data_IF_183481355153
#
_entry.id   IF_183481355153
#
_cell.length_a   1.000
_cell.length_b   1.000
_cell.length_c   1.000
_cell.angle_alpha   90.00
_cell.angle_beta   90.00
_cell.angle_gamma   90.00
#
_symmetry.space_group_name_H-M   'P 1'
#
loop_
_entity.id
_entity.type
_entity.pdbx_description
1 polymer ?
#
# COMPACT_ATOMS: atom_id res chain seq x y z
N UNK A 1 -38.07 8.93 9.59
CA UNK A 1 -37.11 8.16 8.05
C UNK A 1 -36.44 8.12 9.14
N UNK A 2 -35.99 6.37 9.17
CA UNK A 2 -34.81 5.98 9.78
C UNK A 2 -33.79 5.45 9.05
N UNK A 3 -32.37 6.11 9.45
CA UNK A 3 -31.67 6.19 8.76
C UNK A 3 -30.55 4.93 9.37
N UNK A 4 -30.90 3.44 8.79
CA UNK A 4 -30.10 2.29 8.88
C UNK A 4 -29.03 2.14 8.53
N UNK A 5 -28.12 1.84 9.65
CA UNK A 5 -26.83 1.19 9.29
C UNK A 5 -27.16 -0.27 9.18
N UNK A 6 -26.88 -0.92 8.13
CA UNK A 6 -27.06 -2.48 7.69
C UNK A 6 -25.33 -3.26 8.13
N UNK A 7 -25.55 -3.91 8.64
CA UNK A 7 -24.07 -5.13 8.62
C UNK A 7 -24.44 -5.92 8.49
N UNK A 8 -24.30 -6.88 6.84
CA UNK A 8 -24.43 -8.41 7.62
C UNK A 8 -23.09 -9.40 7.25
N UNK A 9 -23.28 -10.20 8.61
CA UNK A 9 -21.82 -10.64 9.18
C UNK A 9 -22.65 -12.12 8.55
N UNK A 10 -21.62 -12.92 7.69
CA UNK A 10 -21.57 -14.68 7.92
C UNK A 10 -20.72 -14.81 9.27
N UNK A 11 -21.25 -15.44 10.57
CA UNK A 11 -21.29 -15.90 11.71
C UNK A 11 -19.90 -15.93 12.03
N UNK A 12 -19.11 -15.76 12.94
CA UNK A 12 -17.49 -15.66 13.62
C UNK A 12 -17.81 -16.84 14.16
N UNK A 13 -18.39 -17.68 14.49
CA UNK A 13 -18.07 -18.68 15.97
C UNK A 13 -18.04 -20.12 15.38
N UNK A 14 -17.28 -20.02 14.27
CA UNK A 14 -17.01 -21.56 14.04
C UNK A 14 -15.20 -21.58 14.03
N UNK A 15 -14.89 -22.19 14.80
CA UNK A 15 -13.54 -22.23 15.16
C UNK A 15 -13.10 -23.25 13.84
N UNK A 16 -11.94 -23.23 13.06
CA UNK A 16 -11.59 -23.98 12.50
C UNK A 16 -11.18 -25.42 12.54
N UNK A 17 -12.49 -25.76 12.14
CA UNK A 17 -12.88 -27.59 11.33
C UNK A 17 -11.46 -27.51 9.69
N UNK A 18 -10.74 -28.33 9.94
CA UNK A 18 -9.78 -28.02 8.25
C UNK A 18 -10.94 -28.65 7.48
N UNK A 19 -11.76 -27.94 6.77
CA UNK A 19 -12.10 -28.05 5.46
C UNK A 19 -11.39 -29.40 4.55
N UNK A 20 -12.18 -30.37 4.72
CA UNK A 20 -12.10 -31.74 3.58
C UNK A 20 -12.16 -30.93 1.99
N UNK A 21 -11.40 -30.40 1.07
CA UNK A 21 -11.97 -30.59 0.15
C UNK A 21 -13.01 -31.56 -0.67
N UNK A 22 -12.56 -32.43 -0.41
CA UNK A 22 -14.03 -33.78 -0.84
C UNK A 22 -15.27 -34.05 0.25
N UNK A 23 -15.92 -33.15 0.68
CA UNK A 23 -16.98 -33.14 1.66
C UNK A 23 -17.58 -31.72 0.76
N UNK A 24 -18.87 -32.45 0.58
CA UNK A 24 -20.19 -31.77 -0.39
C UNK A 24 -20.17 -30.68 0.12
N UNK A 25 -20.23 -29.41 -0.93
CA UNK A 25 -20.27 -28.17 -1.65
C UNK A 25 -21.35 -28.25 -0.13
N UNK A 26 -20.84 -26.49 0.27
CA UNK A 26 -22.35 -25.79 1.20
C UNK A 26 -23.47 -25.48 0.34
N UNK A 27 -24.29 -26.33 0.36
CA UNK A 27 -25.26 -26.55 -0.33
C UNK A 27 -26.50 -24.98 -0.41
N UNK A 28 -26.79 -24.77 -1.79
CA UNK A 28 -27.39 -23.72 -1.94
C UNK A 28 -28.21 -23.27 -1.26
N UNK A 29 -29.21 -23.77 -0.68
CA UNK A 29 -29.96 -24.06 0.54
C UNK A 29 -29.52 -23.05 1.65
N UNK A 30 -27.94 -23.39 2.10
CA UNK A 30 -27.98 -22.16 2.89
C UNK A 30 -27.54 -20.63 2.75
N UNK A 31 -27.25 -20.35 0.95
CA UNK A 31 -27.33 -19.23 1.27
C UNK A 31 -28.65 -18.46 0.98
N UNK A 32 -30.06 -19.54 0.29
CA UNK A 32 -31.14 -18.86 0.40
C UNK A 32 -31.74 -17.81 1.37
N UNK A 33 -31.48 -17.70 2.66
CA UNK A 33 -31.87 -16.64 3.68
C UNK A 33 -31.51 -15.30 2.62
N UNK A 34 -29.84 -15.43 2.59
CA UNK A 34 -29.03 -13.60 2.61
C UNK A 34 -29.71 -13.31 0.94
N UNK A 35 -30.29 -14.52 -0.04
CA UNK A 35 -30.50 -14.23 -1.78
C UNK A 35 -31.74 -13.33 -1.27
N UNK A 36 -32.80 -14.05 -0.06
CA UNK A 36 -34.17 -13.03 -0.22
C UNK A 36 -33.97 -11.90 0.42
N UNK A 37 -33.26 -11.75 1.70
CA UNK A 37 -33.15 -10.56 2.26
C UNK A 37 -32.57 -9.71 1.43
N UNK A 38 -31.29 -9.84 0.69
CA UNK A 38 -30.85 -8.66 -0.65
C UNK A 38 -31.78 -8.31 -1.68
N UNK A 39 -32.68 -9.58 -1.83
CA UNK A 39 -34.31 -9.25 -2.87
C UNK A 39 -35.15 -8.04 -1.75
N UNK A 40 -35.26 -8.22 -0.40
CA UNK A 40 -36.38 -7.50 -0.21
C UNK A 40 -36.06 -6.02 0.12
N UNK A 41 -34.72 -5.93 0.41
CA UNK A 41 -33.59 -4.97 0.86
C UNK A 41 -33.83 -3.55 -0.27
N UNK A 42 -33.76 -4.54 -1.41
CA UNK A 42 -34.30 -3.07 -2.63
C UNK A 42 -36.09 -2.54 -2.31
N UNK A 43 -37.02 -2.77 -1.61
CA UNK A 43 -38.41 -3.10 -2.01
C UNK A 43 -38.46 -2.13 -0.56
N UNK A 44 -38.01 -2.54 0.64
CA UNK A 44 -38.66 -2.32 1.65
C UNK A 44 -37.43 -0.96 3.00
N UNK A 45 -35.87 -1.04 1.63
CA UNK A 45 -34.86 -0.33 2.09
C UNK A 45 -34.32 0.58 1.10
N UNK A 46 -34.90 1.20 0.44
CA UNK A 46 -34.49 2.45 -0.23
C UNK A 46 -33.47 3.68 -0.10
N UNK A 47 -33.85 3.64 1.07
CA UNK A 47 -32.85 4.94 1.58
C UNK A 47 -31.52 4.11 2.41
N UNK A 48 -31.12 3.22 2.15
CA UNK A 48 -30.09 2.93 2.83
C UNK A 48 -28.86 3.68 2.66
N UNK A 49 -28.24 4.16 3.52
CA UNK A 49 -26.64 4.81 3.52
C UNK A 49 -25.91 4.15 3.75
N UNK A 50 -25.49 3.07 4.51
CA UNK A 50 -24.52 2.46 5.14
C UNK A 50 -24.93 0.97 4.97
N UNK A 51 -24.09 0.11 3.48
CA UNK A 51 -24.37 -0.86 3.54
C UNK A 51 -23.10 -2.04 3.08
N UNK A 52 -22.94 -3.10 4.01
CA UNK A 52 -21.64 -3.83 4.07
C UNK A 52 -22.28 -5.29 4.28
N UNK A 53 -21.62 -5.94 3.39
CA UNK A 53 -21.99 -7.71 3.07
C UNK A 53 -20.29 -8.31 3.13
N UNK A 54 -20.04 -9.38 4.30
CA UNK A 54 -19.44 -10.12 4.39
C UNK A 54 -19.74 -11.35 4.51
N UNK A 55 -20.20 -11.83 2.87
CA UNK A 55 -20.70 -12.78 2.83
C UNK A 55 -19.77 -14.04 2.54
N UNK A 56 -18.91 -14.63 3.07
CA UNK A 56 -18.26 -15.76 3.10
C UNK A 56 -18.73 -16.27 3.56
N UNK A 57 -19.14 -17.71 3.05
CA UNK A 57 -18.36 -18.58 1.53
C UNK A 57 -19.85 -18.22 0.34
N UNK A 58 -20.56 -17.81 0.96
CA UNK A 58 -21.94 -17.77 -0.06
C UNK A 58 -21.64 -16.52 -1.43
N UNK A 59 -20.43 -15.80 -1.29
CA UNK A 59 -20.25 -14.40 -2.00
C UNK A 59 -20.60 -14.40 -3.03
N UNK A 60 -20.28 -16.04 -4.08
CA UNK A 60 -20.91 -15.97 -5.67
C UNK A 60 -22.36 -15.89 -5.95
N UNK A 61 -23.28 -16.64 -4.81
CA UNK A 61 -24.55 -16.81 -4.69
C UNK A 61 -25.06 -15.35 -5.09
N UNK A 62 -24.76 -14.31 -4.67
CA UNK A 62 -24.89 -13.03 -3.94
C UNK A 62 -24.87 -12.15 -4.66
N UNK A 63 -24.09 -12.43 -5.75
CA UNK A 63 -23.71 -11.70 -6.62
C UNK A 63 -25.17 -10.34 -7.80
N UNK A 64 -25.44 -11.48 -7.89
CA UNK A 64 -27.26 -11.30 -8.89
C UNK A 64 -28.08 -10.17 -7.82
N UNK A 65 -28.30 -10.81 -6.45
CA UNK A 65 -29.20 -10.56 -5.85
C UNK A 65 -28.35 -8.58 -5.41
N UNK A 66 -27.61 -8.63 -4.81
CA UNK A 66 -26.80 -7.65 -4.37
C UNK A 66 -27.11 -6.46 -5.68
N UNK A 67 -26.41 -6.78 -6.84
CA UNK A 67 -26.56 -6.21 -7.99
C UNK A 67 -27.87 -5.04 -7.66
N UNK A 68 -29.18 -6.46 -8.35
CA UNK A 68 -30.49 -5.92 -7.95
C UNK A 68 -31.06 -4.69 -6.70
N UNK A 69 -30.38 -5.06 -5.47
CA UNK A 69 -30.56 -4.08 -4.12
C UNK A 69 -30.07 -2.57 -4.91
N UNK A 70 -28.86 -2.90 -4.98
CA UNK A 70 -27.77 -1.11 -4.99
C UNK A 70 -28.39 -0.69 -6.22
N UNK A 71 -29.31 -0.84 -7.06
CA UNK A 71 -29.83 -0.59 -8.01
C UNK A 71 -31.19 0.34 -7.58
N UNK A 72 -31.28 0.39 -6.52
CA UNK A 72 -32.71 0.69 -5.20
C UNK A 72 -32.21 1.83 -4.57
N UNK A 73 -30.94 1.84 -4.27
CA UNK A 73 -30.06 2.19 -3.19
C UNK A 73 -29.72 3.52 -3.75
N UNK A 74 -30.53 5.17 -4.08
CA UNK A 74 -30.47 6.25 -4.77
C UNK A 74 -29.53 7.44 -3.34
N UNK A 75 -29.44 7.10 -2.03
CA UNK A 75 -28.61 7.70 -0.48
C UNK A 75 -27.51 7.16 -0.38
N UNK A 76 -26.91 6.44 -0.97
CA UNK A 76 -25.96 4.81 -0.69
C UNK A 76 -24.45 6.04 -0.29
N UNK A 77 -24.25 5.74 0.99
CA UNK A 77 -22.90 7.08 1.04
C UNK A 77 -21.94 6.16 1.41
N UNK A 78 -21.73 4.80 1.45
CA UNK A 78 -20.71 4.01 1.94
C UNK A 78 -21.72 2.35 1.29
N UNK A 79 -20.59 2.05 0.52
CA UNK A 79 -20.49 0.57 0.39
C UNK A 79 -19.64 -0.38 0.57
N UNK A 80 -19.83 -1.55 1.21
CA UNK A 80 -18.86 -2.40 1.40
C UNK A 80 -19.02 -3.91 0.73
N UNK A 81 -18.39 -4.12 -0.13
CA UNK A 81 -18.81 -6.05 -0.34
C UNK A 81 -17.38 -6.23 -1.21
N UNK A 82 -16.35 -6.38 -0.51
CA UNK A 82 -15.53 -6.45 -1.13
C UNK A 82 -14.62 -8.37 -1.09
N UNK A 83 -16.19 -8.94 -1.01
CA UNK A 83 -16.13 -10.61 -0.96
C UNK A 83 -16.93 -10.98 -2.34
N UNK A 84 -18.17 -9.87 -2.48
CA UNK A 84 -19.04 -10.17 -3.68
C UNK A 84 -18.40 -9.53 -4.85
N UNK A 85 -18.51 -10.25 -6.30
CA UNK A 85 -18.52 -9.78 -7.15
C UNK A 85 -19.29 -8.84 -7.85
N UNK A 86 -19.02 -7.45 -7.95
CA UNK A 86 -20.03 -6.67 -8.24
C UNK A 86 -20.33 -6.53 -9.66
N UNK A 87 -21.68 -6.64 -10.62
CA UNK A 87 -22.11 -6.20 -11.94
C UNK A 87 -22.05 -5.10 -12.16
N UNK A 88 -21.88 -4.61 -13.67
CA UNK A 88 -21.56 -4.14 -14.57
C UNK A 88 -22.40 -2.73 -14.32
N UNK A 89 -23.94 -2.98 -14.54
CA UNK A 89 -25.15 -2.24 -14.13
C UNK A 89 -25.26 -1.95 -12.32
N UNK A 90 -24.58 -2.50 -11.66
CA UNK A 90 -24.61 -2.14 -10.17
C UNK A 90 -23.62 -0.49 -10.45
N UNK A 91 -22.19 -1.31 -10.70
CA UNK A 91 -21.13 -0.45 -10.76
C UNK A 91 -21.49 0.85 -11.87
N UNK A 92 -22.22 0.99 -13.09
CA UNK A 92 -22.68 2.05 -13.36
C UNK A 92 -23.88 3.00 -12.67
N UNK A 93 -24.33 1.94 -11.26
CA UNK A 93 -25.38 2.95 -10.76
C UNK A 93 -24.61 3.75 -9.88
N UNK A 94 -23.64 2.92 -8.97
CA UNK A 94 -23.03 3.77 -7.93
C UNK A 94 -21.95 4.59 -8.11
N UNK A 95 -21.80 4.48 -9.54
CA UNK A 95 -20.67 5.69 -10.53
C UNK A 95 -21.70 6.73 -10.37
N UNK A 96 -22.80 6.88 -10.78
CA UNK A 96 -23.98 8.10 -10.63
C UNK A 96 -24.06 8.95 -9.34
N UNK A 97 -24.08 8.12 -8.13
CA UNK A 97 -24.55 8.65 -6.80
C UNK A 97 -23.84 9.14 -6.13
N UNK A 98 -24.59 10.91 -6.22
CA UNK A 98 -24.02 12.05 -5.65
C UNK A 98 -22.97 11.85 -4.39
N UNK A 99 -23.73 11.40 -3.53
CA UNK A 99 -23.54 10.55 -1.67
C UNK A 99 -22.59 9.85 -1.52
N UNK A 100 -21.55 9.01 -2.24
CA UNK A 100 -20.69 7.99 -2.07
C UNK A 100 -19.87 8.38 -2.09
N UNK A 101 -19.23 8.17 -0.42
CA UNK A 101 -17.71 8.57 -0.39
C UNK A 101 -17.02 7.32 0.11
N UNK A 102 -17.81 6.16 0.31
CA UNK A 102 -16.34 4.91 0.64
C UNK A 102 -17.35 3.84 -0.19
N UNK A 103 -16.38 3.44 -1.21
CA UNK A 103 -16.95 2.16 -2.14
C UNK A 103 -15.22 1.33 -2.06
N UNK A 104 -15.74 0.06 -1.31
CA UNK A 104 -14.90 -1.29 -0.93
C UNK A 104 -15.65 -2.48 -1.69
N UNK A 105 -15.01 -2.61 -2.72
CA UNK A 105 -16.04 -3.27 -4.15
C UNK A 105 -14.67 -4.46 -4.87
N UNK A 106 -15.61 -5.71 -4.79
CA UNK A 106 -15.11 -6.90 -5.89
C UNK A 106 -15.52 -6.65 -6.96
N UNK A 107 -14.67 -6.02 -7.95
CA UNK A 107 -14.62 -6.10 -9.62
C UNK A 107 -14.25 -7.28 -10.64
N UNK A 108 -14.78 -7.84 -10.78
CA UNK A 108 -14.40 -8.81 -12.22
C UNK A 108 -15.36 -8.45 -13.18
N UNK A 109 -14.97 -7.55 -14.25
CA UNK A 109 -15.17 -6.84 -15.15
C UNK A 109 -14.30 -7.18 -16.40
N UNK A 110 -14.44 -7.22 -17.60
CA UNK A 110 -13.74 -7.19 -18.73
C UNK A 110 -13.71 -5.58 -18.96
N UNK A 111 -12.65 -5.02 -19.46
CA UNK A 111 -12.34 -3.47 -19.78
C UNK A 111 -13.34 -3.34 -20.46
N UNK A 112 -13.73 -4.10 -21.48
CA UNK A 112 -15.13 -3.23 -22.43
C UNK A 112 -16.11 -3.28 -21.41
N UNK A 113 -16.69 -4.39 -20.59
CA UNK A 113 -17.78 -4.03 -19.92
C UNK A 113 -17.99 -2.66 -19.05
N UNK A 114 -16.89 -3.04 -18.26
CA UNK A 114 -16.25 -1.38 -17.65
C UNK A 114 -16.34 -0.34 -18.22
N UNK A 115 -15.85 -0.23 -19.59
CA UNK A 115 -16.14 1.12 -20.16
C UNK A 115 -17.80 1.50 -20.49
N UNK A 116 -18.36 0.12 -21.20
CA UNK A 116 -19.73 0.27 -21.43
C UNK A 116 -20.43 0.62 -20.14
N UNK A 117 -20.15 0.16 -19.01
CA UNK A 117 -20.74 0.83 -17.70
C UNK A 117 -20.53 2.29 -17.25
N UNK A 118 -19.44 2.80 -17.24
CA UNK A 118 -18.44 3.93 -16.96
C UNK A 118 -19.23 5.02 -18.23
N UNK A 119 -19.10 5.14 -19.44
CA UNK A 119 -19.28 5.67 -20.48
C UNK A 119 -20.88 6.38 -20.84
N UNK A 120 -21.82 4.97 -20.56
CA UNK A 120 -23.19 5.31 -20.71
C UNK A 120 -23.72 6.32 -19.56
N UNK A 121 -22.77 6.83 -19.16
CA UNK A 121 -23.11 8.37 -18.18
C UNK A 121 -23.55 9.33 -19.17
N UNK A 122 -24.29 9.79 -18.71
CA UNK A 122 -24.22 11.63 -19.75
C UNK A 122 -22.79 11.91 -19.27
N UNK A 123 -22.48 12.73 -20.72
CA UNK A 123 -21.20 13.11 -20.46
C UNK A 123 -21.29 14.50 -20.19
N UNK A 124 -21.90 14.38 -19.51
CA UNK A 124 -21.58 15.95 -18.71
C UNK A 124 -22.25 16.00 -17.00
N UNK A 125 -22.34 14.24 -16.68
CA UNK A 125 -22.41 13.95 -15.67
C UNK A 125 -20.90 13.28 -14.70
N UNK A 126 -20.57 13.83 -13.79
CA UNK A 126 -18.77 13.30 -13.05
C UNK A 126 -19.32 12.04 -12.83
N UNK A 127 -18.43 11.06 -13.03
CA UNK A 127 -18.24 9.50 -12.02
C UNK A 127 -17.88 9.45 -10.78
N UNK A 128 -18.83 8.90 -9.98
CA UNK A 128 -18.31 9.25 -8.63
C UNK A 128 -17.72 10.59 -7.67
N UNK A 129 -18.40 11.83 -8.10
CA UNK A 129 -18.04 13.15 -7.77
C UNK A 129 -17.82 13.30 -5.75
N UNK A 130 -18.06 12.97 -5.16
CA UNK A 130 -18.36 12.72 -3.82
C UNK A 130 -17.31 11.45 -2.98
N UNK A 131 -16.52 10.80 -4.16
CA UNK A 131 -15.76 9.40 -3.13
C UNK A 131 -14.32 9.82 -3.02
N UNK A 132 -14.86 9.73 -1.51
CA UNK A 132 -13.19 9.52 -0.92
C UNK A 132 -12.31 8.66 -0.73
N UNK A 133 -13.03 7.63 -0.02
CA UNK A 133 -11.99 6.00 -0.19
C UNK A 133 -12.88 4.81 -1.29
N UNK A 134 -11.27 4.73 -2.09
CA UNK A 134 -11.58 3.32 -2.57
C UNK A 134 -10.85 2.10 -2.40
N UNK A 135 -11.58 1.07 -2.15
CA UNK A 135 -11.17 -0.31 -1.75
C UNK A 135 -11.04 -1.20 -2.82
N UNK A 136 -10.16 -1.34 -4.06
CA UNK A 136 -11.16 -2.33 -5.43
C UNK A 136 -9.74 -4.10 -5.67
N UNK A 137 -11.22 -4.42 -5.17
CA UNK A 137 -10.38 -5.89 -5.55
C UNK A 137 -10.57 -6.76 -7.10
N UNK A 138 -9.79 -6.89 -7.79
CA UNK A 138 -9.75 -7.40 -9.39
C UNK A 138 -8.91 -8.10 -9.43
N UNK A 139 -9.26 -8.91 -10.45
CA UNK A 139 -8.15 -9.86 -11.18
C UNK A 139 -7.66 -9.19 -11.89
N UNK A 140 -7.87 -7.77 -12.72
CA UNK A 140 -6.92 -7.42 -13.48
C UNK A 140 -6.30 -5.74 -13.14
N UNK A 141 -5.29 -5.35 -13.28
CA UNK A 141 -5.07 -4.06 -12.92
C UNK A 141 -5.66 -2.82 -13.62
N UNK A 142 -5.94 -3.28 -15.32
CA UNK A 142 -6.35 -2.84 -16.67
C UNK A 142 -7.85 -1.86 -15.64
N UNK A 143 -8.47 -2.83 -14.54
CA UNK A 143 -9.85 -2.70 -14.29
C UNK A 143 -9.97 -1.65 -13.25
N UNK A 144 -8.77 -1.88 -12.36
CA UNK A 144 -8.52 -0.32 -11.41
C UNK A 144 -7.77 0.79 -12.17
N UNK A 145 -7.35 0.94 -13.48
CA UNK A 145 -6.84 1.65 -14.35
C UNK A 145 -8.03 2.35 -14.87
N UNK A 146 -8.82 1.83 -15.28
CA UNK A 146 -10.18 2.15 -16.06
C UNK A 146 -11.14 3.02 -14.95
N UNK A 147 -11.08 2.46 -13.85
CA UNK A 147 -11.64 2.90 -12.61
C UNK A 147 -11.52 4.56 -12.21
N UNK A 148 -10.26 4.54 -11.81
CA UNK A 148 -9.47 5.35 -11.46
C UNK A 148 -9.99 6.50 -12.56
N UNK A 149 -9.56 6.38 -13.98
CA UNK A 149 -9.38 7.18 -14.42
C UNK A 149 -10.64 7.72 -14.92
N UNK A 150 -12.21 7.37 -14.52
CA UNK A 150 -12.98 7.74 -14.70
C UNK A 150 -13.78 8.55 -13.09
N UNK A 151 -13.01 8.10 -11.85
CA UNK A 151 -13.30 9.16 -10.97
C UNK A 151 -13.27 10.45 -11.14
N UNK A 152 -13.85 11.48 -10.68
CA UNK A 152 -13.89 12.82 -10.80
C UNK A 152 -13.92 13.14 -9.34
N UNK A 153 -13.71 12.85 -8.62
CA UNK A 153 -13.80 13.10 -6.66
C UNK A 153 -12.65 14.31 -7.26
N UNK A 154 -12.95 15.38 -6.45
CA UNK A 154 -11.72 16.31 -6.18
C UNK A 154 -11.51 16.20 -4.12
N UNK A 155 -12.15 15.27 -3.92
CA UNK A 155 -11.83 14.82 -2.34
C UNK A 155 -11.37 13.50 -2.42
N UNK A 156 -10.95 12.41 -3.28
CA UNK A 156 -10.28 11.21 -3.19
C UNK A 156 -9.07 11.67 -1.91
N UNK A 157 -8.89 10.84 -1.29
CA UNK A 157 -7.95 10.71 0.01
C UNK A 157 -7.41 9.66 -0.11
N UNK A 158 -8.08 7.86 0.33
CA UNK A 158 -7.60 7.12 0.11
C UNK A 158 -8.07 5.94 -0.93
N UNK A 159 -7.11 5.98 -1.63
CA UNK A 159 -6.88 4.34 -2.40
C UNK A 159 -6.22 3.40 -2.30
N UNK A 160 -7.13 2.08 -2.13
CA UNK A 160 -6.26 0.68 -2.50
C UNK A 160 -6.71 -0.08 -3.45
N UNK A 161 -5.68 -0.67 -4.12
CA UNK A 161 -5.94 -1.63 -5.49
C UNK A 161 -5.45 -2.77 -5.24
N UNK A 162 -6.32 -3.12 -4.98
CA UNK A 162 -5.49 -5.27 -4.89
C UNK A 162 -5.92 -5.81 -6.31
N UNK A 163 -4.72 -6.23 -7.11
CA UNK A 163 -4.86 -6.91 -8.09
C UNK A 163 -4.49 -7.96 -8.38
N UNK A 164 -4.67 -9.12 -9.03
CA UNK A 164 -4.15 -10.42 -9.02
C UNK A 164 -3.14 -10.79 -10.09
N UNK A 165 -3.62 -10.00 -11.25
CA UNK A 165 -2.76 -10.25 -12.50
C UNK A 165 -0.67 -9.04 -12.07
N UNK A 166 -0.35 -9.72 -12.73
CA UNK A 166 1.16 -8.98 -13.03
C UNK A 166 0.83 -8.17 -14.29
N UNK A 167 0.68 -6.66 -13.90
CA UNK A 167 0.53 -5.62 -15.12
C UNK A 167 1.97 -5.64 -15.80
N UNK A 168 2.10 -5.24 -16.93
CA UNK A 168 2.60 -4.83 -17.60
C UNK A 168 2.98 -3.65 -17.07
N UNK A 169 4.62 -3.00 -17.73
CA UNK A 169 5.20 -1.51 -17.19
C UNK A 169 3.81 -0.76 -17.91
N UNK A 170 3.83 -0.78 -18.72
CA UNK A 170 3.12 0.16 -19.43
C UNK A 170 1.15 0.24 -18.68
N UNK A 171 0.91 -0.70 -18.10
CA UNK A 171 -0.45 -0.52 -17.45
C UNK A 171 -0.59 0.18 -15.88
N UNK A 172 1.00 0.31 -15.33
CA UNK A 172 1.44 0.49 -14.54
C UNK A 172 1.67 2.27 -14.57
N UNK A 173 2.27 2.54 -15.89
CA UNK A 173 2.49 3.75 -16.40
C UNK A 173 0.93 4.84 -16.36
N UNK A 174 0.19 4.08 -16.64
CA UNK A 174 -0.99 4.37 -17.35
C UNK A 174 -1.67 4.80 -15.82
N UNK A 175 -1.71 3.88 -14.92
CA UNK A 175 -1.99 3.69 -13.51
C UNK A 175 -1.41 5.24 -12.50
N UNK A 176 -0.25 4.94 -12.69
CA UNK A 176 0.45 5.96 -12.18
C UNK A 176 -0.38 7.55 -12.84
N UNK A 177 -0.23 7.43 -13.71
CA UNK A 177 -0.64 8.65 -14.74
C UNK A 177 -1.62 9.24 -14.56
N UNK A 178 -3.17 8.33 -14.10
CA UNK A 178 -4.47 8.44 -13.91
C UNK A 178 -4.86 8.40 -12.43
N UNK A 179 -3.75 8.28 -11.35
CA UNK A 179 -3.70 8.57 -10.02
C UNK A 179 -2.95 10.10 -9.77
N UNK A 180 -1.90 10.85 -10.68
CA UNK A 180 -1.49 12.18 -10.76
C UNK A 180 -2.90 12.94 -10.80
N UNK A 181 -3.70 12.37 -11.03
CA UNK A 181 -5.40 13.61 -11.12
C UNK A 181 -6.05 14.12 -10.05
N UNK A 182 -5.56 13.09 -9.04
CA UNK A 182 -6.14 13.33 -7.97
C UNK A 182 -5.33 13.71 -6.38
N UNK A 183 -5.13 15.24 -6.87
CA UNK A 183 -3.83 15.76 -6.03
C UNK A 183 -4.52 16.03 -4.28
N UNK A 184 -5.74 15.52 -4.31
CA UNK A 184 -6.02 15.21 -2.64
C UNK A 184 -5.71 13.98 -2.11
N UNK A 185 -5.18 13.21 -2.71
CA UNK A 185 -4.45 11.61 -2.50
C UNK A 185 -3.72 11.64 -1.52
N UNK A 186 -3.98 11.33 -0.09
CA UNK A 186 -3.05 11.20 0.86
C UNK A 186 -2.97 9.87 1.03
N UNK A 187 -3.32 8.34 1.09
CA UNK A 187 -2.69 7.24 1.20
C UNK A 187 -3.19 6.63 -0.45
N UNK A 188 -1.65 5.61 -0.73
CA UNK A 188 -2.12 4.58 -1.84
C UNK A 188 -1.31 3.63 -1.41
N UNK A 189 -2.15 2.72 -1.86
CA UNK A 189 -1.82 1.19 -1.37
C UNK A 189 -1.86 0.35 -3.03
N UNK A 190 -0.93 -0.01 -3.07
CA UNK A 190 -1.03 -0.92 -4.41
C UNK A 190 -0.59 -2.29 -3.70
N UNK A 191 -1.21 -3.73 -3.81
CA UNK A 191 -1.08 -4.72 -3.14
C UNK A 191 -1.59 -6.05 -4.22
N UNK A 192 -1.31 -7.60 -3.93
CA UNK A 192 -1.62 -8.47 -4.31
C UNK A 192 -3.43 -8.38 -4.17
N UNK A 193 -4.42 -8.97 -4.59
CA UNK A 193 -5.66 -9.63 -3.84
C UNK A 193 -5.67 -9.80 -2.69
N UNK A 194 -6.78 -10.32 -1.78
CA UNK A 194 -6.66 -11.47 -0.68
C UNK A 194 -6.77 -12.36 -1.25
N UNK A 195 -6.80 -13.20 -2.09
CA UNK A 195 -6.70 -14.37 -2.44
C UNK A 195 -4.91 -14.90 -2.53
N UNK A 196 -4.07 -14.06 -2.24
CA UNK A 196 -2.80 -14.87 -2.10
C UNK A 196 -1.99 -14.57 -0.53
N UNK A 197 -2.88 -14.04 0.31
CA UNK A 197 -2.41 -13.74 2.03
C UNK A 197 -3.39 -15.26 2.55
N UNK A 198 -2.57 -16.56 2.49
CA UNK A 198 -2.62 -17.83 3.78
C UNK A 198 -4.17 -18.35 3.88
N UNK A 199 -4.64 -19.47 3.84
CA UNK A 199 -5.58 -20.22 3.96
C UNK A 199 -7.01 -20.47 3.10
N UNK A 200 -6.66 -21.00 1.96
CA UNK A 200 -7.53 -22.02 1.35
C UNK A 200 -9.00 -21.27 1.30
N UNK A 201 -8.98 -20.48 0.26
CA UNK A 201 -9.83 -19.72 -0.22
C UNK A 201 -10.09 -20.64 -1.54
N UNK A 202 -11.61 -21.60 -1.56
CA UNK A 202 -11.48 -22.55 -2.62
C UNK A 202 -11.26 -21.74 -4.27
N UNK A 203 -10.46 -22.13 -4.56
CA UNK A 203 -10.06 -21.59 -6.15
C UNK A 203 -10.86 -21.52 -7.14
N UNK A 204 -11.27 -20.56 -7.40
CA UNK A 204 -12.44 -20.13 -8.38
C UNK A 204 -12.29 -21.17 -9.56
N UNK A 205 -13.17 -22.19 -9.54
CA UNK A 205 -13.18 -23.22 -10.77
C UNK A 205 -13.62 -22.09 -12.56
N UNK A 206 -14.15 -21.03 -11.91
CA UNK A 206 -14.80 -20.30 -13.33
C UNK A 206 -13.85 -18.82 -13.56
N UNK A 207 -12.69 -18.67 -13.20
CA UNK A 207 -11.21 -17.81 -13.58
C UNK A 207 -10.12 -18.43 -14.15
N UNK A 208 -9.45 -19.38 -15.06
CA UNK A 208 -8.88 -20.13 -15.12
C UNK A 208 -7.73 -19.05 -15.45
N UNK A 209 -7.31 -17.30 -14.72
CA UNK A 209 -5.99 -17.11 -14.81
C UNK A 209 -5.29 -18.25 -14.36
N UNK A 210 -4.25 -18.94 -15.38
CA UNK A 210 -3.27 -19.49 -14.79
C UNK A 210 -2.32 -18.66 -13.87
N UNK A 211 -2.37 -19.86 -11.80
CA UNK A 211 -1.57 -18.71 -11.44
C UNK A 211 0.21 -18.02 -12.05
N UNK A 212 -0.05 -17.16 -11.51
CA UNK A 212 0.96 -16.53 -12.06
C UNK A 212 2.55 -17.59 -11.48
N UNK A 213 3.31 -17.38 -12.93
CA UNK A 213 4.29 -18.36 -12.58
C UNK A 213 5.01 -17.48 -11.43
N UNK A 214 5.31 -18.41 -10.14
CA UNK A 214 6.15 -18.20 -8.84
C UNK A 214 7.58 -17.46 -9.07
N UNK A 215 8.09 -17.76 -10.21
CA UNK A 215 9.21 -17.60 -10.40
C UNK A 215 8.99 -16.44 -10.79
N UNK A 216 8.73 -15.76 -11.99
CA UNK A 216 8.16 -14.49 -12.40
C UNK A 216 8.71 -13.26 -11.75
N UNK A 217 9.26 -12.04 -11.70
CA UNK A 217 10.08 -11.48 -10.34
C UNK A 217 8.38 -9.81 -10.66
N UNK A 218 8.19 -9.29 -9.32
CA UNK A 218 7.35 -8.58 -9.13
C UNK A 218 7.82 -7.29 -10.27
N UNK A 219 6.66 -6.48 -10.99
CA UNK A 219 6.91 -5.47 -11.98
C UNK A 219 7.74 -4.41 -11.14
N UNK A 220 9.03 -4.28 -11.72
CA UNK A 220 9.88 -2.81 -11.61
C UNK A 220 9.36 -1.54 -12.02
N UNK A 221 8.52 -0.46 -10.94
CA UNK A 221 8.39 0.98 -11.26
C UNK A 221 9.65 1.74 -11.43
N UNK A 222 9.99 1.61 -12.40
CA UNK A 222 11.21 2.63 -12.78
C UNK A 222 10.99 4.25 -12.46
N UNK A 223 11.63 5.21 -11.71
CA UNK A 223 11.44 6.25 -11.92
C UNK A 223 10.83 7.06 -12.85
N UNK A 224 10.47 7.05 -14.29
CA UNK A 224 9.97 7.77 -15.13
C UNK A 224 7.90 7.14 -14.82
N UNK A 225 7.82 5.78 -14.60
CA UNK A 225 7.04 4.95 -14.76
C UNK A 225 6.25 5.76 -12.82
N UNK A 226 7.13 5.70 -12.47
CA UNK A 226 6.20 6.70 -11.00
C UNK A 226 6.69 8.30 -10.92
N UNK A 227 7.31 8.75 -11.75
CA UNK A 227 6.93 10.30 -11.85
C UNK A 227 5.96 11.50 -12.23
N UNK A 228 4.99 10.72 -12.34
CA UNK A 228 3.11 11.38 -12.74
C UNK A 228 3.18 11.00 -10.95
N UNK A 229 3.42 10.52 -10.16
CA UNK A 229 3.06 10.03 -8.83
C UNK A 229 3.26 11.64 -8.00
N UNK A 230 5.24 11.93 -8.62
CA UNK A 230 5.47 13.13 -7.44
C UNK A 230 4.49 14.69 -7.66
N UNK A 231 3.37 14.57 -8.58
CA UNK A 231 2.13 15.93 -8.25
C UNK A 231 1.69 15.61 -7.37
N UNK A 232 1.32 14.90 -6.51
CA UNK A 232 0.74 13.99 -5.24
C UNK A 232 1.25 15.00 -3.88
N UNK A 233 1.62 16.59 -3.97
CA UNK A 233 1.95 16.90 -3.03
C UNK A 233 1.37 16.74 -0.94
N UNK A 234 0.00 15.74 -1.33
CA UNK A 234 -0.59 15.94 -0.26
C UNK A 234 -0.41 14.15 0.40
N UNK A 235 -0.01 13.42 -0.50
CA UNK A 235 0.62 12.31 -0.71
C UNK A 235 1.45 11.95 1.10
N UNK A 236 0.66 11.10 1.78
CA UNK A 236 0.93 10.97 3.60
C UNK A 236 1.57 9.19 3.48
N UNK A 237 1.31 8.62 2.62
CA UNK A 237 1.25 7.07 2.73
C UNK A 237 1.12 6.38 1.00
N UNK A 238 2.37 5.85 0.97
CA UNK A 238 2.76 4.51 0.28
C UNK A 238 2.71 3.28 0.01
N UNK A 239 2.27 2.73 -0.24
CA UNK A 239 2.60 0.59 -0.21
C UNK A 239 2.36 0.32 -1.56
N UNK A 240 3.64 -0.58 -1.87
CA UNK A 240 4.19 -1.28 -3.09
C UNK A 240 3.97 -2.74 -2.39
N UNK A 241 2.96 -3.49 -2.46
CA UNK A 241 2.61 -5.06 -2.54
C UNK A 241 2.79 -6.16 -2.92
N UNK A 242 3.31 -7.06 -2.82
CA UNK A 242 3.39 -8.56 -4.10
C UNK A 242 3.32 -8.19 -5.40
N UNK A 243 3.08 -7.15 -5.98
CA UNK A 243 2.61 -7.35 -7.21
C UNK A 243 4.23 -6.26 -8.00
N UNK A 244 4.32 -5.72 -7.63
CA UNK A 244 5.36 -4.79 -7.69
C UNK A 244 6.24 -3.82 -7.02
N UNK A 245 7.08 -2.99 -7.34
CA UNK A 245 8.47 -2.35 -6.34
C UNK A 245 8.43 -1.21 -6.80
N UNK A 246 9.39 -0.22 -6.39
CA UNK A 246 10.30 0.47 -6.74
C UNK A 246 10.98 0.49 -7.13
N UNK A 247 12.10 0.25 -8.42
CA UNK A 247 13.21 0.33 -8.55
C UNK A 247 13.69 1.53 -9.22
N UNK A 248 14.50 2.07 -7.76
CA UNK A 248 14.94 3.59 -7.84
C UNK A 248 16.67 3.84 -7.88
N UNK A 249 16.90 4.78 -7.89
CA UNK A 249 18.50 5.01 -7.79
C UNK A 249 18.14 6.72 -7.21
N UNK A 250 19.39 7.08 -6.19
CA UNK A 250 19.89 8.03 -5.46
C UNK A 250 18.86 9.24 -6.00
N UNK A 251 18.68 10.20 -7.53
CA UNK A 251 18.42 11.06 -8.23
C UNK A 251 16.68 10.84 -7.68
N UNK A 252 16.08 10.07 -8.42
CA UNK A 252 14.58 9.44 -7.97
C UNK A 252 14.59 9.57 -6.68
N UNK A 253 15.25 9.04 -5.66
CA UNK A 253 14.67 8.93 -4.37
C UNK A 253 14.58 10.56 -3.48
N UNK A 254 15.75 11.50 -3.86
CA UNK A 254 16.00 12.73 -4.08
C UNK A 254 14.54 13.35 -4.78
N UNK A 255 14.29 12.93 -5.67
CA UNK A 255 13.02 13.94 -6.57
C UNK A 255 11.87 13.25 -5.63
N UNK A 256 11.73 11.93 -5.45
CA UNK A 256 10.46 11.70 -4.06
C UNK A 256 10.24 12.40 -3.28
N UNK A 257 11.52 12.32 -2.55
CA UNK A 257 11.62 13.15 -0.85
C UNK A 257 11.00 14.47 -1.30
N UNK A 258 11.77 15.17 -2.32
CA UNK A 258 11.31 16.60 -2.89
C UNK A 258 9.71 16.52 -3.00
N UNK A 259 9.22 15.92 -3.72
CA UNK A 259 7.99 15.78 -4.09
C UNK A 259 6.72 15.57 -2.85
N UNK A 260 7.08 14.75 -2.09
CA UNK A 260 6.08 14.24 -0.78
C UNK A 260 6.40 15.04 0.53
N UNK A 261 6.28 16.14 1.21
CA UNK A 261 6.78 16.52 1.97
C UNK A 261 5.94 16.14 3.07
N UNK A 262 5.14 15.80 3.20
CA UNK A 262 4.15 15.45 4.02
C UNK A 262 4.03 13.23 4.27
N UNK A 263 5.07 13.04 3.43
CA UNK A 263 5.56 11.47 3.82
C UNK A 263 5.49 10.79 5.07
N UNK A 264 4.29 10.43 5.44
CA UNK A 264 4.28 9.51 6.48
C UNK A 264 5.13 8.46 6.67
N UNK A 265 4.91 7.62 5.75
CA UNK A 265 5.07 5.92 5.64
C UNK A 265 5.18 5.50 4.31
N UNK A 266 6.64 5.14 3.78
CA UNK A 266 6.68 4.63 2.18
C UNK A 266 7.07 3.13 2.31
N UNK A 267 6.23 2.40 1.92
CA UNK A 267 6.47 1.21 1.41
C UNK A 267 6.63 0.98 0.01
N UNK A 268 7.98 0.89 -0.66
CA UNK A 268 8.37 0.89 -1.93
C UNK A 268 8.91 -0.35 -2.58
N UNK A 269 9.49 -1.06 -1.67
CA UNK A 269 10.03 -2.55 -1.54
C UNK A 269 8.51 -3.54 -0.75
N UNK A 270 8.19 -4.20 -1.60
CA UNK A 270 7.42 -5.29 -1.03
C UNK A 270 8.42 -6.80 -0.17
N UNK A 271 7.63 -7.09 0.72
CA UNK A 271 8.42 -8.11 1.21
C UNK A 271 9.16 -9.31 0.38
N UNK A 272 8.89 -9.45 -0.77
CA UNK A 272 9.13 -10.59 -1.08
C UNK A 272 10.73 -11.61 -1.59
N UNK A 273 10.81 -12.51 -1.53
CA UNK A 273 12.01 -13.19 -1.61
C UNK A 273 12.37 -13.13 -2.58
N UNK A 274 12.21 -11.88 -3.50
CA UNK A 274 12.94 -11.88 -5.19
C UNK A 274 14.49 -10.70 -4.88
N UNK A 275 15.67 -11.07 -5.47
CA UNK A 275 16.44 -10.21 -5.89
C UNK A 275 15.96 -8.95 -6.43
N UNK A 276 15.95 -7.94 -5.47
CA UNK A 276 15.25 -6.59 -6.25
C UNK A 276 16.69 -5.83 -7.01
N UNK A 277 16.22 -5.33 -8.40
CA UNK A 277 17.59 -4.65 -8.40
C UNK A 277 16.93 -3.28 -8.30
N UNK A 278 17.68 -2.48 -7.28
CA UNK A 278 17.56 -0.84 -6.96
C UNK A 278 18.99 -0.59 -6.88
N UNK A 279 18.91 0.75 -7.43
CA UNK A 279 20.69 1.72 -7.25
C UNK A 279 20.27 2.49 -5.90
N UNK A 280 19.52 2.64 -5.37
CA UNK A 280 19.57 3.79 -4.20
C UNK A 280 20.84 2.97 -2.69
N UNK A 281 22.23 4.01 -3.02
CA UNK A 281 22.89 3.82 -2.04
C UNK A 281 22.78 4.32 -0.96
N UNK A 282 23.71 4.00 -0.10
CA UNK A 282 23.80 4.41 1.30
C UNK A 282 23.41 5.84 1.62
N UNK A 283 24.35 6.62 0.41
CA UNK A 283 23.94 8.03 0.36
C UNK A 283 22.90 8.71 -0.38
N UNK A 284 22.08 7.50 -0.74
CA UNK A 284 20.89 8.45 -1.39
C UNK A 284 19.65 8.27 -0.24
N UNK A 285 19.89 8.04 0.82
CA UNK A 285 19.08 7.87 1.58
C UNK A 285 19.30 9.41 2.63
N UNK A 286 20.26 10.09 2.42
CA UNK A 286 20.00 11.71 2.71
C UNK A 286 18.92 12.26 2.54
N UNK A 287 18.76 12.54 1.13
CA UNK A 287 17.46 13.41 1.41
C UNK A 287 15.89 13.18 2.12
N UNK A 288 15.90 11.80 2.59
CA UNK A 288 14.62 11.15 3.53
C UNK A 288 15.15 12.01 4.99
N UNK A 289 16.46 12.99 4.84
CA UNK A 289 16.13 13.38 6.23
C UNK A 289 15.92 14.87 6.71
N UNK A 290 15.21 15.42 5.17
CA UNK A 290 14.71 16.48 5.06
C UNK A 290 13.06 16.24 5.77
N UNK A 291 12.32 15.23 5.11
CA UNK A 291 11.45 14.41 5.84
C UNK A 291 10.81 15.24 6.91
N UNK A 292 9.65 15.97 7.47
CA UNK A 292 9.36 15.60 8.68
C UNK A 292 8.45 15.48 9.64
N UNK A 293 7.78 14.40 8.72
CA UNK A 293 6.73 13.39 9.26
C UNK A 293 7.28 12.02 9.12
N UNK A 294 8.25 11.48 8.50
CA UNK A 294 8.60 10.25 8.23
C UNK A 294 9.00 9.34 9.38
N UNK A 295 7.77 8.26 9.31
CA UNK A 295 7.93 7.31 10.57
C UNK A 295 8.46 6.40 9.95
N UNK A 296 8.19 5.83 8.65
CA UNK A 296 8.12 4.60 8.52
C UNK A 296 9.10 4.67 6.70
N UNK A 297 10.12 3.96 6.39
CA UNK A 297 10.73 3.99 5.23
C UNK A 297 11.10 2.68 4.67
N UNK A 298 10.58 1.82 3.97
CA UNK A 298 11.31 0.74 3.51
C UNK A 298 11.45 0.93 1.86
N UNK A 299 13.01 0.36 1.39
CA UNK A 299 13.56 0.42 0.53
C UNK A 299 14.29 -0.37 0.18
N UNK A 300 14.53 -0.90 -1.39
CA UNK A 300 15.40 -1.78 -1.35
C UNK A 300 16.63 -0.90 -1.59
N UNK A 301 17.57 -1.42 -0.73
CA UNK A 301 19.28 -0.54 -0.78
C UNK A 301 20.13 -1.51 -1.85
N UNK A 302 21.11 -0.95 -2.86
CA UNK A 302 22.24 -1.62 -3.50
C UNK A 302 23.05 -1.91 -2.11
N UNK A 303 24.16 -2.85 -2.44
CA UNK A 303 25.00 -3.62 -1.65
C UNK A 303 25.67 -2.40 -1.04
N UNK A 304 26.24 -2.64 0.32
CA UNK A 304 27.01 -1.53 1.06
C UNK A 304 28.50 -1.93 1.51
N UNK A 305 28.86 -1.35 0.44
CA UNK A 305 30.61 -1.53 0.82
C UNK A 305 31.63 -0.33 1.36
N UNK A 306 32.81 -0.47 1.74
CA UNK A 306 33.79 0.42 2.16
C UNK A 306 33.45 1.87 1.60
N UNK A 307 33.38 1.78 -0.17
CA UNK A 307 33.29 2.58 -0.57
C UNK A 307 31.79 4.04 -0.35
N UNK A 308 30.69 2.88 -0.51
CA UNK A 308 29.12 3.49 -0.52
C UNK A 308 29.14 4.20 0.79
N UNK A 309 29.74 3.67 2.16
CA UNK A 309 29.76 4.07 3.75
C UNK A 309 30.97 5.28 3.25
N UNK A 310 31.89 5.53 2.33
CA UNK A 310 32.97 6.61 2.39
C UNK A 310 32.07 8.17 1.70
N UNK A 311 31.39 7.38 0.74
CA UNK A 311 30.52 8.42 -0.20
C UNK A 311 29.09 8.83 0.87
N UNK A 312 28.55 8.19 1.76
CA UNK A 312 27.57 8.47 2.64
C UNK A 312 28.42 9.51 3.94
N UNK A 313 29.13 9.25 4.25
CA UNK A 313 29.96 10.63 5.53
C UNK A 313 30.29 11.65 4.65
N UNK A 314 30.75 11.28 3.79
CA UNK A 314 30.68 13.06 2.66
C UNK A 314 29.51 13.70 2.71
N UNK A 315 28.38 12.62 2.25
CA UNK A 315 27.49 13.66 1.79
C UNK A 315 26.45 13.92 2.72
N UNK A 316 26.03 15.28 3.25
CA UNK A 316 25.18 15.84 4.19
C UNK A 316 24.04 15.93 3.86
N UNK A 317 23.40 15.66 4.85
CA UNK A 317 21.75 15.82 4.75
C UNK A 317 21.51 17.09 4.07
N UNK A 318 20.57 17.33 3.39
CA UNK A 318 20.01 18.55 2.93
C UNK A 318 19.17 19.73 4.48
N UNK A 319 19.90 20.64 4.60
CA UNK A 319 19.59 21.55 5.35
C UNK A 319 18.11 21.55 5.28
N UNK A 320 17.15 21.49 6.28
CA UNK A 320 15.93 21.04 6.11
C UNK A 320 15.37 23.09 6.06
N UNK A 321 15.66 24.05 5.74
CA UNK A 321 14.77 24.84 5.39
C UNK A 321 13.38 24.87 5.87
N UNK A 322 12.87 25.84 6.69
CA UNK A 322 11.61 25.57 6.96
C UNK A 322 10.97 26.04 5.44
N UNK A 323 10.80 24.94 4.65
CA UNK A 323 9.82 25.24 3.33
C UNK A 323 8.65 26.04 4.31
N UNK A 324 8.10 27.33 3.13
CA UNK A 324 7.19 28.63 3.68
C UNK A 324 5.72 28.29 3.90
N UNK A 325 5.43 27.00 4.73
CA UNK A 325 4.33 26.06 5.20
C UNK A 325 4.17 27.09 6.56
N UNK A 326 3.00 27.52 7.00
CA UNK A 326 2.60 28.02 8.25
C UNK A 326 3.07 26.91 9.30
N UNK A 327 3.71 26.46 10.27
CA UNK A 327 3.76 25.57 11.29
C UNK A 327 2.49 25.35 11.92
N UNK A 328 1.84 24.59 11.79
CA UNK A 328 0.47 24.50 12.41
C UNK A 328 1.39 23.52 13.59
N UNK A 329 1.47 24.10 14.96
CA UNK A 329 0.85 23.73 16.26
C UNK A 329 2.21 23.14 16.83
N UNK A 330 3.35 23.49 16.65
CA UNK A 330 4.31 22.60 17.96
C UNK A 330 5.57 23.72 18.00
N UNK A 331 5.08 25.11 18.73
CA UNK A 331 5.87 26.23 18.93
C UNK A 331 6.31 26.30 20.20
N UNK A 332 6.20 25.00 21.38
CA UNK A 332 6.71 25.29 22.57
C UNK A 332 7.66 24.51 22.90
N UNK A 333 8.31 23.28 21.95
CA UNK A 333 9.76 22.83 22.53
C UNK A 333 10.50 23.67 21.51
N UNK A 334 11.83 23.88 21.73
CA UNK A 334 12.83 23.91 20.96
C UNK A 334 13.19 22.42 20.24
N UNK A 335 12.18 21.71 19.75
CA UNK A 335 12.98 20.38 19.51
C UNK A 335 13.51 20.91 17.97
N UNK A 336 14.90 20.98 17.61
CA UNK A 336 15.81 21.10 16.53
C UNK A 336 14.92 20.25 15.26
N UNK A 337 14.67 20.71 14.46
CA UNK A 337 13.90 19.91 13.10
C UNK A 337 14.84 18.49 12.83
N UNK A 338 14.40 17.61 13.64
CA UNK A 338 14.79 16.42 13.18
C UNK A 338 14.47 15.34 12.46
N UNK A 339 14.74 14.50 11.72
CA UNK A 339 14.33 13.36 10.89
C UNK A 339 13.54 12.32 11.94
N UNK A 340 12.10 12.54 11.90
CA UNK A 340 11.14 11.42 12.74
C UNK A 340 11.27 9.90 12.59
N UNK A 341 11.82 9.63 11.64
CA UNK A 341 12.11 8.27 10.96
C UNK A 341 12.17 6.78 12.23
N UNK A 342 11.78 6.22 12.49
CA UNK A 342 11.34 4.97 13.25
C UNK A 342 11.75 4.03 13.05
N UNK A 343 11.95 3.51 11.44
CA UNK A 343 11.79 2.26 10.58
C UNK A 343 12.60 2.63 9.76
N UNK A 344 13.62 1.63 9.22
CA UNK A 344 13.87 1.70 8.48
C UNK A 344 14.14 0.36 7.18
N UNK A 345 13.33 0.12 6.05
CA UNK A 345 13.37 -1.18 5.75
C UNK A 345 14.41 -0.93 4.59
N UNK A 346 15.07 -1.86 4.84
CA UNK A 346 16.65 -2.19 3.62
C UNK A 346 16.33 -2.93 2.14
N UNK A 347 15.98 -3.53 2.38
CA UNK A 347 15.72 -4.88 1.44
C UNK A 347 16.60 -5.66 1.70
N UNK A 348 17.16 -6.36 0.86
CA UNK A 348 17.96 -7.68 0.36
C UNK A 348 19.94 -6.67 0.89
N UNK A 349 19.68 -5.69 1.22
CA UNK A 349 21.20 -4.79 0.93
C UNK A 349 22.04 -6.08 1.96
N UNK A 350 23.32 -6.53 0.66
CA UNK A 350 24.74 -6.84 1.50
C UNK A 350 25.33 -5.88 2.43
N UNK A 351 25.79 -6.53 3.98
CA UNK A 351 26.35 -5.81 4.82
C UNK A 351 27.37 -6.68 5.28
N UNK A 352 28.59 -6.12 4.83
CA UNK A 352 29.77 -6.74 5.52
C UNK A 352 30.13 -6.43 7.13
N UNK A 353 29.92 -7.93 7.78
CA UNK A 353 30.29 -7.72 9.32
C UNK A 353 31.25 -6.38 10.10
N UNK A 354 31.97 -6.07 8.97
CA UNK A 354 32.77 -5.39 10.14
C UNK A 354 32.53 -3.82 9.40
N UNK A 355 31.52 -3.55 8.96
CA UNK A 355 31.00 -2.17 8.35
C UNK A 355 29.14 -1.77 8.83
N UNK A 356 28.98 -2.41 9.98
CA UNK A 356 27.74 -2.39 10.58
C UNK A 356 28.15 -0.99 11.45
N UNK A 357 28.90 -0.97 12.09
CA UNK A 357 29.12 0.07 13.16
C UNK A 357 29.44 1.87 12.00
N UNK A 358 30.21 1.42 11.19
CA UNK A 358 30.07 2.50 10.29
C UNK A 358 29.01 3.01 9.81
N UNK A 359 28.10 2.01 9.06
CA UNK A 359 26.88 2.67 8.50
C UNK A 359 26.06 2.89 9.77
N UNK A 360 26.11 2.65 10.88
CA UNK A 360 24.99 2.89 12.11
C UNK A 360 25.71 3.85 12.41
N UNK A 361 26.90 4.81 11.90
CA UNK A 361 27.37 5.86 12.72
C UNK A 361 26.82 7.07 11.60
N UNK A 362 26.63 6.63 10.28
CA UNK A 362 26.06 7.65 9.28
C UNK A 362 24.77 7.31 9.57
N UNK A 363 23.84 6.87 9.86
CA UNK A 363 22.59 6.74 9.69
C UNK A 363 21.77 7.42 10.92
N UNK A 364 22.77 7.14 11.97
CA UNK A 364 22.61 7.90 13.40
C UNK A 364 22.87 9.74 13.00
N UNK A 365 23.51 9.87 11.87
CA UNK A 365 23.82 11.18 12.18
C UNK A 365 22.51 11.66 10.97
N UNK A 366 22.24 11.55 10.45
CA UNK A 366 20.66 11.77 9.63
C UNK A 366 19.51 11.34 10.39
N UNK A 367 19.68 10.38 10.79
CA UNK A 367 18.65 10.09 11.25
C UNK A 367 18.19 9.74 12.85
N UNK A 368 18.42 10.76 13.98
CA UNK A 368 18.80 10.48 15.29
C UNK A 368 17.99 9.60 16.19
N UNK A 369 16.30 9.65 15.50
CA UNK A 369 15.53 8.94 16.23
C UNK A 369 15.34 7.55 15.85
N UNK A 370 15.83 6.83 14.88
CA UNK A 370 16.10 5.60 14.13
C UNK A 370 15.87 4.67 15.21
N UNK A 371 15.09 4.04 15.34
CA UNK A 371 15.13 2.71 16.55
C UNK A 371 15.38 1.13 16.04
N UNK A 372 15.10 0.74 14.61
CA UNK A 372 14.90 -0.16 13.72
C UNK A 372 15.26 0.18 12.82
N UNK A 373 16.28 -1.22 12.09
CA UNK A 373 16.06 -1.31 10.65
C UNK A 373 15.64 -2.96 10.18
N UNK A 374 15.20 -3.13 8.94
CA UNK A 374 14.56 -4.61 8.78
C UNK A 374 15.27 -5.08 7.19
N UNK A 375 15.63 -6.05 7.57
CA UNK A 375 15.90 -6.38 6.52
C UNK A 375 14.03 -7.17 6.38
N UNK A 376 14.28 -6.72 4.77
CA UNK A 376 12.50 -7.11 4.14
C UNK A 376 12.82 -8.73 3.77
N UNK A 377 12.48 -9.70 4.34
CA UNK A 377 12.03 -10.65 3.66
C UNK A 377 10.56 -10.88 4.39
N UNK A 378 9.70 -11.62 3.39
CA UNK A 378 8.92 -11.99 4.02
C UNK A 378 8.77 -13.48 4.39
N UNK A 379 9.04 -13.79 5.99
CA UNK A 379 8.62 -15.41 5.98
C UNK A 379 7.47 -16.22 5.81
N UNK A 380 6.34 -15.46 5.32
CA UNK A 380 5.12 -16.15 5.82
C UNK A 380 4.77 -16.77 4.51
N UNK A 381 5.05 -16.00 3.44
CA UNK A 381 5.10 -16.89 2.04
C UNK A 381 5.91 -18.34 1.45
N UNK A 382 7.17 -18.22 2.28
CA UNK A 382 8.37 -18.89 2.08
C UNK A 382 8.29 -20.61 2.55
N UNK A 383 7.27 -21.20 3.28
CA UNK A 383 7.18 -22.12 3.88
C UNK A 383 7.28 -23.14 2.46
N UNK A 384 6.67 -22.68 1.68
CA UNK A 384 7.16 -23.54 -0.23
C UNK A 384 8.30 -22.83 -0.91
N UNK A 385 8.73 -21.93 -0.83
CA UNK A 385 9.88 -21.30 -1.55
C UNK A 385 11.11 -21.76 -0.72
N UNK A 386 11.18 -21.46 0.39
CA UNK A 386 12.47 -21.99 1.38
C UNK A 386 12.81 -23.80 0.93
N UNK A 387 12.12 -24.59 0.74
CA UNK A 387 12.01 -25.87 0.34
C UNK A 387 12.25 -25.53 -1.20
N UNK A 388 12.57 -24.75 -1.75
CA UNK A 388 13.48 -24.65 -3.09
C UNK A 388 14.55 -23.85 -3.13
N UNK A 389 14.52 -22.70 -2.32
CA UNK A 389 16.29 -21.94 -1.84
C UNK A 389 17.35 -23.19 -1.44
N UNK A 390 18.57 -22.85 -1.73
CA UNK A 390 19.81 -23.79 -1.42
C UNK A 390 20.25 -23.45 0.39
N UNK A 391 20.29 -24.58 1.29
CA UNK A 391 20.66 -24.04 2.56
C UNK A 391 21.45 -23.17 2.83
N UNK A 392 22.12 -22.90 1.94
CA UNK A 392 23.40 -21.63 1.61
C UNK A 392 22.64 -19.97 1.58
N UNK A 393 21.59 -20.41 1.43
CA UNK A 393 21.08 -18.99 0.66
C UNK A 393 20.13 -18.51 1.97
N UNK A 394 19.81 -19.58 2.86
CA UNK A 394 19.03 -19.74 4.41
C UNK A 394 19.84 -18.90 5.02
N UNK A 395 21.23 -19.24 4.90
CA UNK A 395 22.29 -18.87 6.07
C UNK A 395 22.59 -17.46 5.73
N UNK A 396 22.60 -17.30 4.41
CA UNK A 396 23.02 -15.42 3.81
C UNK A 396 22.06 -14.50 4.86
N UNK A 397 20.85 -15.02 4.48
CA UNK A 397 19.81 -14.54 4.56
C UNK A 397 19.30 -13.84 6.46
N UNK A 398 19.53 -15.22 7.23
CA UNK A 398 19.79 -14.45 8.66
C UNK A 398 20.83 -14.10 8.97
N UNK A 399 21.90 -14.76 8.73
CA UNK A 399 22.87 -14.28 8.93
C UNK A 399 22.58 -11.96 8.69
N UNK A 400 21.90 -11.52 7.64
CA UNK A 400 21.50 -10.21 6.63
C UNK A 400 20.97 -9.90 7.70
N UNK A 401 20.15 -10.86 7.79
CA UNK A 401 18.52 -10.14 9.01
C UNK A 401 18.97 -9.65 10.44
N UNK A 402 20.67 -10.58 10.75
CA UNK A 402 20.97 -10.47 12.30
C UNK A 402 21.89 -8.96 12.41
N UNK A 403 22.73 -8.80 11.11
CA UNK A 403 23.58 -7.73 10.68
C UNK A 403 22.86 -6.38 10.98
N UNK A 404 21.98 -6.59 10.07
CA UNK A 404 20.67 -5.37 9.81
C UNK A 404 19.92 -4.74 11.02
N UNK A 405 19.86 -5.69 11.81
CA UNK A 405 19.14 -5.83 12.98
C UNK A 405 20.30 -5.47 14.44
N UNK A 406 21.45 -5.52 14.22
CA UNK A 406 22.74 -4.77 14.67
C UNK A 406 22.82 -3.72 14.80
N UNK A 407 22.57 -2.89 13.32
CA UNK A 407 23.13 -1.94 12.88
C UNK A 407 21.79 -0.86 13.36
N UNK A 408 20.58 -1.07 13.51
CA UNK A 408 19.76 -0.24 14.38
C UNK A 408 19.74 -0.37 16.16
N UNK A 409 19.92 -1.53 16.30
CA UNK A 409 20.42 -0.77 18.12
C UNK A 409 21.97 -0.46 18.08
N UNK A 410 22.39 -0.22 17.07
CA UNK A 410 24.07 0.39 17.64
C UNK A 410 23.57 1.84 17.22
N UNK A 411 23.23 2.41 15.91
CA UNK A 411 22.20 3.84 15.50
C UNK A 411 22.08 4.41 16.93
N UNK A 412 21.22 4.19 17.95
CA UNK A 412 20.38 4.46 19.08
C UNK A 412 21.47 5.02 20.12
N UNK A 413 22.63 4.05 20.04
CA UNK A 413 24.07 4.74 20.61
C UNK A 413 24.76 5.50 20.11
N UNK A 414 24.98 5.60 18.75
CA UNK A 414 25.44 6.65 18.37
C UNK A 414 24.96 8.05 18.70
N UNK A 415 23.32 7.76 18.25
CA UNK A 415 23.02 8.90 18.59
C UNK A 415 22.79 9.77 19.57
N UNK A 416 22.66 9.14 20.96
CA UNK A 416 23.14 9.51 22.00
C UNK A 416 24.51 10.10 22.77
N UNK A 417 25.83 9.48 21.85
CA UNK A 417 26.75 10.09 22.18
C UNK A 417 26.89 11.10 21.32
N UNK A 418 26.18 11.79 19.88
CA UNK A 418 26.30 12.66 19.10
C UNK A 418 25.14 14.24 19.97
N UNK A 419 24.50 13.49 20.98
CA UNK A 419 23.60 14.15 21.76
C UNK A 419 23.84 14.83 23.03
N UNK A 420 24.96 14.09 23.28
CA UNK A 420 25.90 14.51 24.53
C UNK A 420 27.04 15.39 23.89
N UNK A 421 27.44 15.00 22.73
CA UNK A 421 28.75 15.68 22.32
C UNK A 421 27.98 17.36 21.78
N UNK A 422 26.76 17.48 21.18
CA UNK A 422 26.44 18.53 21.35
C UNK A 422 26.25 19.32 22.87
N UNK A 423 25.49 18.95 23.24
CA UNK A 423 25.99 19.33 24.57
C UNK A 423 26.71 20.20 25.47
N UNK A 424 27.80 18.99 25.16
CA UNK A 424 29.07 19.35 25.58
C UNK A 424 29.72 20.75 24.66
N UNK A 425 29.37 20.64 23.65
CA UNK A 425 29.54 21.37 22.53
C UNK A 425 29.17 23.24 22.80
N UNK A 426 27.86 23.31 23.27
CA UNK A 426 26.98 24.42 23.89
C UNK A 426 27.82 24.84 25.07
N UNK A 427 28.23 23.54 25.87
CA UNK A 427 28.56 24.43 27.37
C UNK A 427 30.16 25.29 27.03
N UNK A 428 31.16 24.50 26.77
CA UNK A 428 32.08 25.37 26.02
C UNK A 428 32.28 26.57 25.70
N UNK A 429 30.97 26.98 24.99
CA UNK A 429 30.95 28.26 23.94
C UNK A 429 29.99 29.29 24.80
N UNK A 430 29.76 28.96 26.00
CA UNK A 430 29.45 30.32 27.35
C UNK A 430 30.76 30.56 27.97
N UNK A 431 31.40 31.89 27.33
CA UNK A 431 32.63 32.59 28.06
C UNK A 431 32.11 33.22 29.44
N UNK A 432 33.06 32.59 30.32
CA UNK A 432 32.93 32.69 31.17
C UNK A 432 33.68 34.51 32.04
#
# INVERSE_FOLDING_TARGET
>A
MCNFDLSIHGGKDERLCLYDPTTARPEQSEAMPLLELLTHLRRHCPNILNFRLDALPFAFYAAEPLAAAILGWNHLWSLQALTTPLKANAVKHIAALPSLRLLKANIHLPASALDDALMTQHPDLPSFPALRELVIHTDRLETCTRLVEAIHSPTLVDVTLLANDRAPPSALARLCTALSRHPSLKNLVFGPGMGSRGHAYPQRRGFQSSPPDPHSPPAALTPDVLRPLFSLRALERIALDGTCYASLDDRALAELAQAWPNLSSAKLCPEAAHPFVTHVTLAGLAPLAALRWIDTFDVALSDVDARAIDAAFRTRPPHCEPAGYPNRGRDNDGDSGRCPLQLLGVGRARLGASDAEAVSAVLSAWFPELQRTEYLINFEYEELELRSLGFADLHEMDELYWRWGGVGRSVRAFALVREQERRWAVRKRIPT
#
